data_IF_930913145000
#
_entry.id   IF_930913145000
#
_cell.length_a   1.000
_cell.length_b   1.000
_cell.length_c   1.000
_cell.angle_alpha   90.00
_cell.angle_beta   90.00
_cell.angle_gamma   90.00
#
_symmetry.space_group_name_H-M   'P 1'
#
loop_
_entity.id
_entity.type
_entity.pdbx_description
1 polymer ?
#
# COMPACT_ATOMS: atom_id res chain seq x y z
N UNK A 1 51.73 23.82 -8.86
CA UNK A 1 51.22 22.45 -8.81
C UNK A 1 50.65 21.81 -7.75
N UNK A 2 49.69 23.17 -7.12
CA UNK A 2 48.62 22.66 -6.49
C UNK A 2 47.37 22.57 -6.87
N UNK A 3 46.97 23.03 -7.89
CA UNK A 3 45.40 23.37 -8.26
C UNK A 3 45.28 21.65 -9.00
N UNK A 4 45.46 20.78 -9.25
CA UNK A 4 45.54 19.22 -9.99
C UNK A 4 45.40 18.15 -8.76
N UNK A 5 45.46 18.45 -7.63
CA UNK A 5 45.21 17.61 -6.49
C UNK A 5 43.96 17.30 -6.15
N UNK A 6 43.02 18.64 -6.00
CA UNK A 6 41.79 18.50 -5.45
C UNK A 6 40.98 18.05 -6.95
N UNK A 7 40.81 17.97 -8.05
CA UNK A 7 40.03 17.43 -8.49
C UNK A 7 39.80 15.82 -8.49
N UNK A 8 41.24 15.18 -7.96
CA UNK A 8 41.02 13.78 -8.18
C UNK A 8 40.64 12.97 -6.29
N UNK A 9 40.54 13.74 -5.55
CA UNK A 9 39.45 13.54 -4.23
C UNK A 9 38.44 13.05 -4.55
N UNK A 10 37.85 14.64 -5.06
CA UNK A 10 36.21 14.60 -5.48
C UNK A 10 35.72 13.67 -6.71
N UNK A 11 36.76 13.26 -7.29
CA UNK A 11 36.10 11.72 -8.55
C UNK A 11 36.19 10.26 -7.85
N UNK A 12 36.50 10.13 -6.83
CA UNK A 12 37.57 8.71 -5.83
C UNK A 12 36.19 8.93 -4.99
N UNK A 13 35.70 9.78 -4.20
CA UNK A 13 34.03 9.74 -3.36
C UNK A 13 32.95 9.50 -4.07
N UNK A 14 32.81 10.08 -5.24
CA UNK A 14 31.87 10.00 -6.14
C UNK A 14 31.82 8.34 -6.35
N UNK A 15 32.61 7.80 -7.05
CA UNK A 15 32.52 6.64 -7.23
C UNK A 15 32.45 5.61 -6.18
N UNK A 16 32.84 5.96 -5.44
CA UNK A 16 32.22 5.06 -3.99
C UNK A 16 31.38 5.16 -3.43
N UNK A 17 30.64 6.49 -3.68
CA UNK A 17 29.09 6.62 -2.92
C UNK A 17 28.15 5.68 -4.28
N UNK A 18 28.25 6.45 -5.37
CA UNK A 18 27.40 5.72 -6.55
C UNK A 18 27.64 4.36 -6.36
N UNK A 19 28.88 3.38 -6.20
CA UNK A 19 29.11 2.20 -6.00
C UNK A 19 28.76 1.22 -4.81
N UNK A 20 28.39 1.58 -4.07
CA UNK A 20 27.64 1.72 -2.85
C UNK A 20 26.23 1.46 -2.87
N UNK A 21 25.90 3.14 -3.28
CA UNK A 21 24.41 2.58 -3.68
C UNK A 21 23.97 1.73 -5.02
N UNK A 22 24.66 1.58 -5.76
CA UNK A 22 24.10 0.96 -7.20
C UNK A 22 24.54 -0.57 -6.29
N UNK A 23 25.48 -1.07 -5.80
CA UNK A 23 25.12 -2.43 -5.17
C UNK A 23 24.41 -2.64 -4.05
N UNK A 24 23.82 -2.28 -3.25
CA UNK A 24 22.13 -2.07 -2.27
C UNK A 24 21.11 -2.10 -3.32
N UNK A 25 21.05 -1.05 -4.25
CA UNK A 25 19.82 -1.37 -5.17
C UNK A 25 20.30 -2.87 -6.32
N UNK A 26 21.56 -3.40 -6.59
CA UNK A 26 21.40 -5.22 -7.28
C UNK A 26 20.65 -6.14 -6.27
N UNK A 27 21.28 -5.79 -5.01
CA UNK A 27 20.88 -7.02 -3.70
C UNK A 27 19.67 -6.96 -3.41
N UNK A 28 18.94 -6.22 -3.29
CA UNK A 28 17.53 -5.78 -2.96
C UNK A 28 16.61 -6.20 -4.37
N UNK A 29 16.81 -5.89 -5.36
CA UNK A 29 16.24 -6.41 -7.08
C UNK A 29 16.63 -7.91 -6.89
N UNK A 30 17.70 -8.61 -6.44
CA UNK A 30 18.10 -9.89 -6.11
C UNK A 30 17.43 -10.56 -5.16
N UNK A 31 16.78 -10.16 -4.29
CA UNK A 31 16.22 -10.93 -3.22
C UNK A 31 14.91 -10.63 -3.41
N UNK A 32 14.41 -9.29 -4.14
CA UNK A 32 12.94 -9.67 -4.55
C UNK A 32 12.52 -10.54 -5.76
N UNK A 33 13.55 -10.90 -6.70
CA UNK A 33 13.79 -11.94 -7.31
C UNK A 33 13.53 -13.14 -7.09
N UNK A 34 14.37 -13.52 -6.06
CA UNK A 34 14.30 -14.91 -4.84
C UNK A 34 12.74 -14.69 -4.59
N UNK A 35 12.11 -13.93 -4.13
CA UNK A 35 11.22 -13.63 -3.62
C UNK A 35 9.59 -14.28 -4.66
N UNK A 36 10.02 -13.54 -6.05
CA UNK A 36 8.62 -14.08 -6.59
C UNK A 36 8.88 -15.08 -7.48
N UNK A 37 10.34 -15.71 -7.41
CA UNK A 37 10.43 -17.41 -7.76
C UNK A 37 9.74 -18.59 -6.67
N UNK A 38 10.03 -17.65 -5.61
CA UNK A 38 8.82 -18.62 -4.23
C UNK A 38 7.79 -18.78 -4.36
N UNK A 39 7.49 -17.59 -4.57
CA UNK A 39 5.93 -17.39 -4.67
C UNK A 39 5.53 -18.45 -5.74
N UNK A 40 6.10 -18.25 -7.14
CA UNK A 40 5.30 -19.18 -8.28
C UNK A 40 5.50 -20.49 -8.14
N UNK A 41 6.32 -20.95 -7.31
CA UNK A 41 6.77 -22.53 -7.06
C UNK A 41 5.01 -22.95 -5.83
N UNK A 42 5.47 -21.73 -4.83
CA UNK A 42 4.02 -21.82 -3.44
C UNK A 42 2.94 -22.24 -4.47
N UNK A 43 2.55 -21.36 -5.43
CA UNK A 43 1.26 -21.63 -6.23
C UNK A 43 0.96 -22.34 -7.28
N UNK A 44 2.28 -23.17 -7.55
CA UNK A 44 2.24 -24.27 -8.78
C UNK A 44 2.00 -25.58 -7.99
N UNK A 45 2.59 -25.39 -6.71
CA UNK A 45 2.13 -26.80 -5.15
C UNK A 45 0.71 -26.29 -5.04
N UNK A 46 -0.01 -25.21 -4.90
CA UNK A 46 -1.01 -24.79 -4.24
C UNK A 46 -1.36 -23.92 -4.83
N UNK A 47 -2.35 -24.21 -6.27
CA UNK A 47 -2.80 -22.82 -6.92
C UNK A 47 -3.92 -22.03 -6.20
N UNK A 48 -4.12 -22.15 -5.20
CA UNK A 48 -5.98 -21.79 -4.52
C UNK A 48 -4.96 -21.24 -2.77
N UNK A 49 -3.47 -21.25 -3.07
CA UNK A 49 -3.16 -20.58 -1.47
C UNK A 49 -3.40 -19.23 -1.90
N UNK A 50 -4.64 -18.50 -0.99
CA UNK A 50 -4.14 -16.80 -0.66
C UNK A 50 -3.68 -16.49 0.25
N UNK A 51 -2.46 -17.12 1.04
CA UNK A 51 -1.70 -16.21 1.79
C UNK A 51 -0.32 -15.56 0.83
N UNK A 52 -0.33 -16.77 -0.10
CA UNK A 52 0.87 -16.49 -0.99
C UNK A 52 0.63 -15.76 -1.92
N UNK A 53 -0.82 -15.49 -2.87
CA UNK A 53 -1.37 -14.83 -3.44
C UNK A 53 -1.58 -13.49 -2.84
N UNK A 54 -1.65 -13.40 -1.99
CA UNK A 54 -1.74 -11.71 -0.77
C UNK A 54 -0.21 -10.94 -0.86
N UNK A 55 0.85 -11.99 -0.36
CA UNK A 55 2.19 -12.06 -0.41
C UNK A 55 2.60 -11.23 -1.43
N UNK A 56 2.21 -12.22 -2.89
CA UNK A 56 2.63 -11.24 -3.85
C UNK A 56 2.19 -10.32 -4.53
N UNK A 57 0.75 -10.29 -4.03
CA UNK A 57 0.09 -9.15 -4.50
C UNK A 57 0.89 -7.94 -4.05
N UNK A 58 1.18 -7.78 -2.45
CA UNK A 58 1.59 -6.97 -2.05
C UNK A 58 3.23 -6.63 -2.57
N UNK A 59 3.87 -7.22 -2.90
CA UNK A 59 5.78 -7.58 -3.69
C UNK A 59 5.04 -6.54 -4.94
N UNK A 60 3.86 -6.76 -6.00
CA UNK A 60 4.26 -6.15 -6.96
C UNK A 60 3.50 -4.71 -6.74
N UNK A 61 2.69 -4.62 -5.69
CA UNK A 61 2.42 -3.05 -5.25
C UNK A 61 3.29 -2.16 -5.04
N UNK A 62 4.77 -2.82 -4.06
CA UNK A 62 5.55 -2.09 -3.60
C UNK A 62 6.63 -2.10 -5.15
N UNK A 63 6.30 -2.75 -5.92
CA UNK A 63 7.56 -2.51 -7.48
C UNK A 63 6.63 -1.65 -8.28
N UNK A 64 5.35 -1.26 -8.15
CA UNK A 64 4.23 -0.32 -8.86
C UNK A 64 3.82 -1.19 -9.85
N UNK A 65 3.94 -2.41 -10.14
CA UNK A 65 3.16 -3.31 -10.81
C UNK A 65 1.86 -3.24 -10.35
N UNK A 66 0.85 -2.01 -10.99
CA UNK A 66 -0.44 -2.33 -10.26
C UNK A 66 -1.04 -3.51 -11.03
N UNK A 67 -0.97 -3.99 -12.21
CA UNK A 67 -1.69 -4.49 -13.14
C UNK A 67 -1.67 -6.32 -12.31
N UNK A 68 -0.37 -6.79 -12.03
CA UNK A 68 -0.21 -7.80 -11.52
C UNK A 68 -0.37 -7.93 -10.09
N UNK A 69 -0.44 -6.71 -9.47
CA UNK A 69 -1.02 -6.85 -7.93
C UNK A 69 -2.28 -7.01 -8.23
N UNK A 70 -3.15 -6.26 -8.96
CA UNK A 70 -4.66 -6.69 -8.94
C UNK A 70 -5.10 -7.61 -9.33
N UNK A 71 -4.03 -8.32 -10.39
CA UNK A 71 -4.68 -9.75 -10.57
C UNK A 71 -4.49 -10.72 -9.38
N UNK A 72 -3.49 -10.71 -8.48
CA UNK A 72 -3.22 -11.31 -7.20
C UNK A 72 -3.93 -11.05 -6.16
N UNK A 73 -4.29 -10.07 -5.69
CA UNK A 73 -5.20 -9.80 -4.75
C UNK A 73 -6.89 -9.95 -5.35
N UNK A 74 -7.12 -10.11 -6.15
CA UNK A 74 -8.46 -10.99 -6.78
C UNK A 74 -8.27 -12.42 -6.54
N UNK A 75 -7.35 -13.26 -6.99
CA UNK A 75 -7.54 -14.42 -6.35
C UNK A 75 -6.81 -14.91 -4.92
N UNK A 76 -6.60 -13.64 -4.25
CA UNK A 76 -6.55 -13.88 -2.88
C UNK A 76 -7.69 -13.70 -2.36
N UNK A 77 -8.51 -12.98 -2.42
CA UNK A 77 -9.98 -12.46 -2.05
C UNK A 77 -11.00 -13.49 -2.77
N UNK A 78 -10.63 -14.15 -3.64
CA UNK A 78 -11.62 -15.32 -4.16
C UNK A 78 -11.45 -16.72 -3.20
N UNK A 79 -10.77 -16.49 -2.79
CA UNK A 79 -10.01 -17.92 -2.43
C UNK A 79 -9.76 -17.60 -0.54
N UNK A 80 -10.21 -16.82 -0.14
CA UNK A 80 -9.96 -16.03 0.78
C UNK A 80 -10.75 -16.87 2.14
N UNK A 81 -10.95 -17.26 3.04
CA UNK A 81 -11.41 -18.13 4.04
C UNK A 81 -12.45 -16.82 4.51
N UNK A 82 -14.08 -16.76 4.73
CA UNK A 82 -14.78 -15.65 5.13
C UNK A 82 -14.62 -16.15 6.41
N UNK A 83 -14.67 -17.05 7.05
CA UNK A 83 -14.35 -16.89 8.62
C UNK A 83 -12.95 -15.93 9.17
N UNK A 84 -12.02 -15.63 8.47
CA UNK A 84 -10.67 -14.97 9.06
C UNK A 84 -11.06 -13.55 8.18
N UNK A 85 -12.05 -12.52 8.79
CA UNK A 85 -12.68 -11.14 8.60
C UNK A 85 -11.08 -10.42 8.75
N UNK A 86 -10.72 -10.55 9.49
CA UNK A 86 -9.51 -9.42 9.71
C UNK A 86 -8.57 -9.64 8.24
N UNK A 87 -7.94 -11.06 8.37
CA UNK A 87 -7.35 -10.76 6.99
C UNK A 87 -7.98 -10.58 5.82
N UNK A 88 -9.13 -11.05 5.47
CA UNK A 88 -10.01 -10.28 4.51
C UNK A 88 -10.16 -9.23 4.60
N UNK A 89 -10.34 -8.26 5.09
CA UNK A 89 -10.94 -6.90 5.13
C UNK A 89 -9.18 -6.19 5.23
N UNK A 90 -8.29 -6.29 5.48
CA UNK A 90 -6.63 -6.39 5.10
C UNK A 90 -6.07 -6.60 2.96
N UNK A 91 -7.19 -7.83 3.01
CA UNK A 91 -7.25 -8.36 1.34
C UNK A 91 -8.09 -7.11 0.76
N UNK A 92 -9.03 -6.76 1.08
CA UNK A 92 -9.75 -5.59 0.56
C UNK A 92 -9.15 -4.15 0.78
N UNK A 93 -8.26 -3.69 1.83
CA UNK A 93 -7.64 -2.81 2.36
C UNK A 93 -6.88 -2.61 0.97
N UNK A 94 -5.84 -3.59 0.39
CA UNK A 94 -4.74 -3.49 -0.20
C UNK A 94 -5.70 -3.39 -1.60
N UNK A 95 -6.60 -4.30 -2.09
CA UNK A 95 -6.95 -3.94 -3.68
C UNK A 95 -7.75 -2.37 -3.30
N UNK A 96 -8.42 -1.95 -2.30
CA UNK A 96 -8.68 -0.17 -2.70
C UNK A 96 -7.19 0.56 -2.88
N UNK A 97 -6.15 0.12 -2.30
CA UNK A 97 -5.23 1.12 -2.39
C UNK A 97 -4.75 0.73 -4.22
N UNK A 98 -4.47 -0.28 -4.52
CA UNK A 98 -4.17 -0.31 -6.16
C UNK A 98 -5.19 0.34 -7.03
N UNK A 99 -6.61 0.18 -6.66
CA UNK A 99 -7.57 0.79 -7.46
C UNK A 99 -7.41 2.13 -7.12
N UNK A 100 -7.56 3.02 -6.13
CA UNK A 100 -6.65 4.19 -5.71
C UNK A 100 -5.56 4.78 -6.39
N UNK A 101 -4.27 4.07 -6.23
CA UNK A 101 -3.56 4.11 -7.64
C UNK A 101 -3.71 4.18 -8.71
N UNK A 102 -4.66 3.22 -9.84
CA UNK A 102 -5.08 3.55 -10.88
C UNK A 102 -6.42 4.03 -11.01
N UNK A 103 -6.86 5.47 -10.15
CA UNK A 103 -7.66 6.39 -10.37
C UNK A 103 -9.02 5.48 -10.55
N UNK A 104 -9.03 4.47 -9.91
CA UNK A 104 -10.91 3.73 -9.97
C UNK A 104 -11.08 3.57 -8.34
N UNK A 105 -11.36 5.26 -8.67
CA UNK A 105 -11.97 5.56 -6.60
C UNK A 105 -13.18 5.25 -6.20
N UNK A 106 -13.99 4.92 -7.44
CA UNK A 106 -15.24 4.05 -6.87
C UNK A 106 -15.24 2.49 -6.83
N UNK A 107 -14.38 1.97 -7.11
CA UNK A 107 -13.98 0.21 -7.05
C UNK A 107 -13.60 0.60 -6.06
N UNK A 108 -12.31 1.54 -4.97
CA UNK A 108 -11.53 1.56 -3.78
C UNK A 108 -12.66 1.75 -3.23
N UNK A 109 -13.67 2.85 -2.92
CA UNK A 109 -14.95 2.53 -2.41
C UNK A 109 -15.87 1.85 -1.89
N UNK A 110 -15.99 1.03 -3.18
CA UNK A 110 -16.44 -0.25 -2.92
C UNK A 110 -15.73 -1.25 -1.85
N UNK A 111 -14.54 -1.40 -2.08
CA UNK A 111 -13.70 -2.14 -1.31
C UNK A 111 -13.31 -1.72 -0.38
N UNK A 112 -13.35 -0.43 0.27
CA UNK A 112 -12.74 0.04 1.78
C UNK A 112 -14.13 -0.25 2.35
N UNK A 113 -15.25 -0.06 1.87
CA UNK A 113 -16.78 -0.76 2.47
C UNK A 113 -17.00 -1.94 2.87
N UNK A 114 -16.13 -2.60 2.03
CA UNK A 114 -16.24 -3.93 2.49
C UNK A 114 -15.35 -4.61 3.52
N UNK A 115 -14.14 -3.82 3.55
CA UNK A 115 -13.25 -4.17 4.69
C UNK A 115 -13.99 -3.10 5.80
N UNK A 116 -14.81 -2.27 6.09
CA UNK A 116 -15.04 -1.96 7.28
C UNK A 116 -16.74 -2.36 7.81
N UNK A 117 -17.36 -2.86 6.80
CA UNK A 117 -18.11 -4.48 6.99
C UNK A 117 -17.55 -5.55 7.52
N UNK A 118 -16.85 -6.20 7.22
CA UNK A 118 -15.97 -7.07 8.39
C UNK A 118 -15.34 -6.45 9.19
N UNK A 119 -14.71 -5.41 9.43
CA UNK A 119 -14.46 -4.97 10.76
C UNK A 119 -14.31 -3.32 10.62
N UNK A 120 -15.40 -2.97 11.31
CA UNK A 120 -16.02 -1.82 11.51
C UNK A 120 -15.09 -0.48 12.14
N UNK A 121 -14.19 -1.07 13.03
CA UNK A 121 -12.73 -0.40 13.72
C UNK A 121 -11.90 -0.40 12.96
N UNK A 122 -11.87 -1.22 11.80
CA UNK A 122 -10.27 -1.16 10.99
C UNK A 122 -9.90 0.29 11.16
N UNK A 123 -8.60 1.23 11.83
CA UNK A 123 -8.42 2.33 11.36
C UNK A 123 -7.92 2.75 9.98
N UNK A 124 -7.38 2.09 9.68
CA UNK A 124 -6.88 2.25 7.98
C UNK A 124 -7.72 2.50 7.42
N UNK A 125 -8.50 1.33 7.23
CA UNK A 125 -9.75 1.17 6.17
C UNK A 125 -11.00 2.89 6.65
N UNK A 126 -10.65 3.38 7.40
CA UNK A 126 -11.46 4.65 7.89
C UNK A 126 -10.95 5.64 7.89
N UNK A 127 -9.39 6.08 7.67
CA UNK A 127 -9.13 6.81 7.79
C UNK A 127 -8.50 6.92 5.75
N UNK A 128 -8.44 5.71 5.19
CA UNK A 128 -8.36 5.51 3.53
C UNK A 128 -9.32 5.57 2.96
N UNK A 129 -10.93 5.88 3.49
CA UNK A 129 -12.30 5.77 3.42
C UNK A 129 -12.57 7.49 3.10
N UNK A 130 -12.24 8.00 4.29
CA UNK A 130 -12.31 9.52 4.66
C UNK A 130 -11.17 10.28 3.71
N UNK A 131 -10.00 10.07 3.89
CA UNK A 131 -9.18 10.31 2.04
C UNK A 131 -9.70 10.42 1.38
N UNK A 132 -10.36 9.14 0.47
CA UNK A 132 -11.37 9.11 -0.80
C UNK A 132 -12.55 9.60 -0.72
N UNK A 133 -13.02 9.64 0.28
CA UNK A 133 -14.32 10.84 0.49
C UNK A 133 -14.08 12.07 -0.07
N UNK A 134 -12.85 12.63 0.50
CA UNK A 134 -12.53 14.06 0.58
C UNK A 134 -11.77 14.06 -0.68
N UNK A 135 -11.52 13.10 -1.51
CA UNK A 135 -10.74 13.80 -3.19
C UNK A 135 -11.72 13.33 -3.93
N UNK A 136 -13.25 12.96 -3.84
CA UNK A 136 -14.41 13.28 -4.27
C UNK A 136 -15.46 14.07 -3.55
N UNK A 137 -15.11 14.89 -2.58
CA UNK A 137 -16.03 16.02 -2.69
C UNK A 137 -16.79 15.60 -1.95
N UNK A 138 -16.91 14.26 -1.16
CA UNK A 138 -18.15 13.72 0.23
C UNK A 138 -17.56 13.96 1.53
N UNK A 139 -17.44 15.68 1.68
CA UNK A 139 -16.90 15.69 3.00
C UNK A 139 -17.45 15.49 3.93
N UNK A 140 -19.13 15.49 3.91
CA UNK A 140 -19.97 15.03 5.34
C UNK A 140 -19.59 13.52 5.51
N UNK A 141 -19.29 12.84 4.54
CA UNK A 141 -19.34 11.45 4.63
C UNK A 141 -17.90 11.32 5.31
N UNK A 142 -16.84 11.71 4.41
CA UNK A 142 -15.65 12.02 5.05
C UNK A 142 -15.41 12.20 6.54
N UNK A 143 -16.31 13.43 7.06
CA UNK A 143 -16.72 13.77 8.33
C UNK A 143 -16.77 12.36 9.44
N UNK A 144 -17.74 11.79 9.02
CA UNK A 144 -18.31 10.64 10.00
C UNK A 144 -16.95 9.53 10.04
N UNK A 145 -16.39 9.29 9.49
CA UNK A 145 -14.98 8.24 9.31
C UNK A 145 -13.77 9.16 10.10
N UNK A 146 -13.61 10.16 10.04
CA UNK A 146 -12.48 10.94 10.73
C UNK A 146 -12.75 10.85 12.55
N UNK A 147 -14.52 11.42 12.62
CA UNK A 147 -14.68 11.19 13.70
C UNK A 147 -14.83 10.00 14.53
N UNK A 148 -15.05 8.83 13.61
CA UNK A 148 -14.72 7.51 14.24
C UNK A 148 -13.15 7.25 15.35
N UNK A 149 -12.49 8.02 13.80
CA UNK A 149 -11.08 7.76 14.56
C UNK A 149 -11.04 8.16 15.43
N UNK A 150 -11.41 9.22 16.11
CA UNK A 150 -11.37 9.97 17.07
C UNK A 150 -11.86 9.42 18.11
N UNK A 151 -13.22 9.07 18.05
CA UNK A 151 -14.09 8.25 19.14
C UNK A 151 -12.85 7.23 19.57
N UNK A 152 -11.92 6.48 18.68
CA UNK A 152 -11.45 5.29 19.05
C UNK A 152 -9.58 5.18 19.60
N UNK A 153 -9.50 6.58 18.87
CA UNK A 153 -8.34 7.21 19.23
C UNK A 153 -8.28 8.78 19.81
N UNK A 154 -8.42 9.54 20.83
CA UNK A 154 -8.73 11.20 20.56
C UNK A 154 -7.36 11.69 20.25
N UNK A 155 -6.70 10.97 20.24
CA UNK A 155 -5.04 11.31 19.78
C UNK A 155 -4.75 11.82 18.37
N UNK A 156 -5.68 11.03 17.62
CA UNK A 156 -5.58 10.34 16.18
C UNK A 156 -5.26 11.84 15.11
N UNK A 157 -3.79 12.23 15.14
CA UNK A 157 -3.20 12.76 13.88
C UNK A 157 -3.70 12.71 12.40
N UNK A 158 -4.10 11.78 12.30
CA UNK A 158 -4.64 11.27 11.05
C UNK A 158 -6.03 11.96 10.63
N UNK A 159 -7.06 12.14 11.70
CA UNK A 159 -8.22 12.54 11.83
C UNK A 159 -8.41 13.81 11.98
N UNK A 160 -7.52 14.44 12.64
CA UNK A 160 -7.63 16.39 13.07
C UNK A 160 -7.28 16.29 11.57
N UNK A 161 -6.18 15.98 11.00
CA UNK A 161 -5.58 16.19 9.51
C UNK A 161 -6.49 16.25 8.46
N UNK A 162 -7.13 15.07 8.74
CA UNK A 162 -8.40 14.73 7.79
C UNK A 162 -9.95 15.82 8.28
N UNK A 163 -10.37 16.15 9.43
CA UNK A 163 -11.19 17.03 9.48
C UNK A 163 -10.83 18.53 9.19
N UNK A 164 -9.17 18.52 9.31
CA UNK A 164 -8.81 19.97 9.27
C UNK A 164 -9.11 20.75 7.25
N UNK A 165 -8.94 19.15 6.92
CA UNK A 165 -8.99 19.43 5.53
C UNK A 165 -10.43 19.48 5.25
N UNK A 166 -11.75 18.70 5.62
CA UNK A 166 -13.03 18.91 5.39
C UNK A 166 -13.41 20.19 5.86
N UNK A 167 -13.28 21.06 6.79
CA UNK A 167 -13.60 22.40 7.46
C UNK A 167 -12.75 23.36 6.44
N UNK A 168 -11.82 22.83 5.56
CA UNK A 168 -11.04 23.91 4.46
C UNK A 168 -11.92 24.02 3.11
N UNK A 169 -12.52 22.88 3.26
CA UNK A 169 -13.67 22.91 1.68
C UNK A 169 -15.21 22.71 1.98
N UNK A 170 -15.65 23.57 3.61
CA UNK A 170 -17.19 23.36 4.04
C UNK A 170 -17.16 24.92 4.29
#
# INVERSE_FOLDING_TARGET
>A
MVSRLRCFIGGILFCFFTSSFALHATENDDLVKAMMEVYAEELAANPQDYRTYYSRAMAYFGQGDMKKALSDINNAIKYFPRKEKDDLAQAYLLRAKILSERGEAKSALTDLNSALRLVPNHRLALKDRGDLLCRLGQYDMAKIDYNHLLRMDTRSQSAFMGLARVEAHT
#
